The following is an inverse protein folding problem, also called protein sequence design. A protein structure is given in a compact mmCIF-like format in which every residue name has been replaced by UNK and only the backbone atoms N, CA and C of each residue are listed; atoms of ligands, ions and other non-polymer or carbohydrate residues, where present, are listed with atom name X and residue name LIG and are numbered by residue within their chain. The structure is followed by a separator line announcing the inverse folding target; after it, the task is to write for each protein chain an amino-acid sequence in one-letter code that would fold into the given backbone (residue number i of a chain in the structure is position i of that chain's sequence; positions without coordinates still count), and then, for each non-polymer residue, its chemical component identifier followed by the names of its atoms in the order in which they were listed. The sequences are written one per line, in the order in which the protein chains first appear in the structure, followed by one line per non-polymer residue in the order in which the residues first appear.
data_IF_655428188762
#
_entry.id   IF_655428188762
#
_cell.length_a   1.000
_cell.length_b   1.000
_cell.length_c   1.000
_cell.angle_alpha   90.00
_cell.angle_beta   90.00
_cell.angle_gamma   90.00
#
_symmetry.space_group_name_H-M   'P 1'
#
loop_
_entity.id
_entity.type
_entity.pdbx_description
1 polymer ?
#
# COMPACT_ATOMS: atom_id res chain seq x y z
N UNK A 1 9.94 -7.33 -5.31
CA UNK A 1 11.70 -6.80 -4.42
C UNK A 1 12.01 -5.12 -5.05
N UNK A 2 11.72 -3.93 -4.27
CA UNK A 2 11.84 -2.89 -4.58
C UNK A 2 13.18 -2.05 -5.50
N UNK A 3 13.52 -2.23 -6.31
CA UNK A 3 14.49 -1.90 -7.06
C UNK A 3 14.10 -0.51 -7.93
N UNK A 4 14.52 0.61 -8.11
CA UNK A 4 14.22 1.93 -9.11
C UNK A 4 13.70 3.16 -8.00
N UNK A 5 13.24 3.75 -8.30
CA UNK A 5 12.85 5.33 -7.67
C UNK A 5 11.57 5.92 -8.12
N UNK A 6 11.06 6.63 -7.35
CA UNK A 6 9.58 7.17 -7.74
C UNK A 6 9.70 8.17 -9.03
N UNK A 7 9.14 7.72 -10.19
CA UNK A 7 8.99 8.69 -11.35
C UNK A 7 7.63 9.15 -11.08
N UNK A 8 7.68 10.75 -11.14
CA UNK A 8 6.92 11.68 -10.86
C UNK A 8 5.56 12.11 -12.26
N UNK A 9 6.92 11.70 -13.48
CA UNK A 9 6.24 12.31 -14.83
C UNK A 9 5.31 10.75 -15.05
N UNK A 10 5.88 9.53 -15.03
CA UNK A 10 4.95 8.81 -15.23
C UNK A 10 3.73 8.41 -14.26
N UNK A 11 3.83 8.91 -12.80
CA UNK A 11 3.08 9.12 -11.45
C UNK A 11 1.68 10.01 -12.61
N UNK A 12 2.27 11.55 -12.84
CA UNK A 12 1.32 12.03 -14.05
C UNK A 12 0.73 11.91 -15.00
N UNK A 13 1.44 11.11 -15.69
CA UNK A 13 0.64 10.14 -16.26
C UNK A 13 -0.40 9.15 -15.96
N UNK A 14 -0.49 9.07 -15.16
CA UNK A 14 -1.41 7.79 -14.59
C UNK A 14 -2.34 9.28 -14.13
N UNK A 15 -2.16 9.78 -13.59
CA UNK A 15 -3.06 10.39 -12.86
C UNK A 15 -3.95 11.31 -13.90
N UNK A 16 -3.39 11.82 -15.05
CA UNK A 16 -3.81 12.44 -16.48
C UNK A 16 -4.76 10.95 -16.89
N UNK A 17 -4.63 10.06 -16.80
CA UNK A 17 -4.97 8.83 -17.85
C UNK A 17 -6.57 8.20 -16.74
N UNK A 18 -6.48 8.37 -15.49
CA UNK A 18 -7.34 8.23 -14.58
C UNK A 18 -8.38 9.32 -14.28
N UNK A 19 -7.93 10.55 -15.09
CA UNK A 19 -8.73 12.20 -14.38
C UNK A 19 -10.43 12.03 -15.03
N UNK A 20 -11.34 11.99 -14.60
CA UNK A 20 -12.67 12.08 -14.78
C UNK A 20 -13.12 10.70 -14.83
N UNK A 21 -12.83 9.57 -14.85
CA UNK A 21 -12.90 8.23 -14.49
C UNK A 21 -13.26 7.88 -13.30
N UNK A 22 -14.50 7.21 -13.22
CA UNK A 22 -15.41 6.59 -11.76
C UNK A 22 -14.55 5.63 -11.33
N UNK A 23 -14.40 5.88 -9.69
CA UNK A 23 -13.80 4.87 -9.00
C UNK A 23 -13.72 3.24 -9.07
N UNK A 24 -14.84 3.13 -10.09
CA UNK A 24 -15.00 1.62 -9.97
C UNK A 24 -14.80 1.50 -11.60
N UNK A 25 -14.77 2.21 -12.16
CA UNK A 25 -13.75 2.11 -13.51
C UNK A 25 -12.23 1.81 -13.51
N UNK A 26 -11.39 2.78 -12.02
CA UNK A 26 -10.09 2.25 -11.60
C UNK A 26 -10.07 1.17 -11.07
N UNK A 27 -10.67 0.71 -9.83
CA UNK A 27 -10.51 -0.44 -9.32
C UNK A 27 -11.62 -1.58 -9.85
N UNK A 28 -11.24 -2.02 -10.96
CA UNK A 28 -12.26 -2.75 -11.53
C UNK A 28 -12.28 -4.40 -11.20
N UNK A 29 -10.95 -4.45 -9.97
CA UNK A 29 -11.20 -5.96 -9.50
C UNK A 29 -12.71 -5.91 -8.59
N UNK A 30 -13.45 -7.34 -8.83
CA UNK A 30 -14.16 -7.76 -8.13
C UNK A 30 -14.38 -9.17 -6.77
N UNK A 31 -13.19 -8.92 -7.19
CA UNK A 31 -12.78 -9.97 -6.04
C UNK A 31 -11.46 -9.72 -5.50
N UNK A 32 -10.80 -10.16 -4.32
CA UNK A 32 -9.22 -10.04 -4.08
C UNK A 32 -8.20 -10.32 -5.14
N UNK A 33 -7.58 -9.73 -5.37
CA UNK A 33 -6.44 -10.11 -6.47
C UNK A 33 -5.73 -11.09 -5.70
N UNK A 34 -5.07 -11.88 -7.10
CA UNK A 34 -4.26 -13.21 -6.26
C UNK A 34 -3.08 -12.80 -5.33
N UNK A 35 -2.51 -11.41 -6.04
CA UNK A 35 -1.24 -10.90 -5.28
C UNK A 35 -1.10 -10.18 -4.69
N UNK A 36 -2.58 -9.54 -4.35
CA UNK A 36 -3.24 -8.90 -3.02
C UNK A 36 -3.56 -9.48 -1.53
N UNK A 37 -3.53 -11.01 -1.91
CA UNK A 37 -4.14 -11.98 -1.14
C UNK A 37 -3.21 -12.14 0.60
N UNK A 38 -3.33 -11.94 1.40
CA UNK A 38 -2.04 -12.53 2.11
C UNK A 38 -2.51 -13.79 2.59
N UNK A 39 -3.59 -14.80 2.10
CA UNK A 39 -3.70 -16.36 2.17
C UNK A 39 -2.05 -16.80 1.60
N UNK A 40 -1.28 -17.37 2.21
CA UNK A 40 -0.07 -18.17 1.53
C UNK A 40 0.95 -17.10 1.44
N UNK A 41 1.07 -16.19 2.01
CA UNK A 41 2.18 -15.06 1.72
C UNK A 41 2.99 -15.22 3.04
N UNK A 42 4.12 -16.18 2.70
CA UNK A 42 5.18 -16.44 4.35
C UNK A 42 5.54 -14.81 5.02
N UNK A 43 5.85 -13.86 3.84
CA UNK A 43 7.15 -13.35 4.15
C UNK A 43 6.86 -12.11 3.02
N UNK A 44 6.90 -10.25 3.14
CA UNK A 44 6.79 -9.72 2.60
C UNK A 44 8.18 -9.12 2.89
N UNK A 45 8.93 -8.52 1.43
CA UNK A 45 10.52 -8.19 2.23
C UNK A 45 10.55 -6.43 1.67
N UNK A 46 11.49 -6.35 2.54
CA UNK A 46 11.70 -4.46 2.05
C UNK A 46 13.60 -4.89 2.07
N UNK A 47 14.13 -5.01 0.69
CA UNK A 47 15.72 -5.37 0.99
C UNK A 47 16.48 -4.42 0.06
N UNK A 48 17.90 -4.16 0.89
CA UNK A 48 18.45 -3.13 -0.17
C UNK A 48 19.01 -3.77 -1.65
N UNK A 49 19.30 -2.68 -2.50
CA UNK A 49 19.02 -3.00 -3.26
C UNK A 49 20.86 -1.59 -3.87
N UNK A 50 21.05 -2.23 -5.23
CA UNK A 50 21.76 -1.05 -5.67
C UNK A 50 21.52 0.39 -6.46
N UNK A 51 20.28 0.48 -6.21
CA UNK A 51 19.77 1.82 -6.44
C UNK A 51 18.70 2.30 -4.76
N UNK A 52 18.73 1.33 -3.98
CA UNK A 52 18.11 1.62 -2.71
C UNK A 52 19.24 1.07 -1.39
N UNK A 53 19.76 1.22 -1.41
CA UNK A 53 20.96 0.71 -0.68
C UNK A 53 20.67 1.42 0.79
N UNK A 54 19.97 1.96 1.26
CA UNK A 54 19.40 1.97 2.75
C UNK A 54 17.82 2.08 3.08
N UNK A 55 17.00 1.09 1.93
CA UNK A 55 15.47 0.50 2.19
C UNK A 55 15.09 1.09 3.33
N UNK A 56 13.95 1.68 3.63
CA UNK A 56 13.09 2.13 4.85
C UNK A 56 11.76 1.54 4.51
N UNK A 57 11.53 0.58 5.24
CA UNK A 57 10.22 0.31 4.84
C UNK A 57 9.16 1.28 5.64
N UNK A 58 8.15 1.23 4.54
CA UNK A 58 7.20 2.45 5.07
C UNK A 58 5.72 1.52 4.98
N UNK A 59 4.94 1.31 5.85
CA UNK A 59 3.87 0.94 5.70
C UNK A 59 2.62 1.66 5.51
N UNK A 60 1.55 1.75 4.74
CA UNK A 60 0.05 2.51 4.80
C UNK A 60 -1.20 1.97 4.79
N UNK A 61 -1.56 1.80 5.64
CA UNK A 61 -3.13 0.67 6.39
C UNK A 61 -4.18 2.10 5.96
N UNK A 62 -5.14 0.97 4.97
CA UNK A 62 -6.03 2.19 4.72
C UNK A 62 -7.25 1.39 4.90
N UNK A 63 -8.48 2.00 5.33
CA UNK A 63 -9.80 1.76 5.21
C UNK A 63 -9.91 1.72 3.96
N UNK A 64 -10.84 0.86 3.49
CA UNK A 64 -11.65 0.55 2.11
C UNK A 64 -12.97 -0.59 2.16
N UNK A 65 -13.58 0.27 3.62
CA UNK A 65 -15.39 -0.29 3.62
C UNK A 65 -15.75 0.93 3.03
N UNK A 66 -16.88 0.57 2.62
CA UNK A 66 -18.00 1.67 2.46
C UNK A 66 -17.43 3.05 2.04
N UNK A 67 -17.89 4.10 2.75
CA UNK A 67 -17.65 5.63 2.10
C UNK A 67 -15.78 5.64 2.19
N UNK A 68 -15.09 4.75 2.55
CA UNK A 68 -13.88 4.90 3.21
C UNK A 68 -13.41 4.33 1.70
N UNK A 69 -14.15 4.05 0.93
CA UNK A 69 -13.64 3.17 -0.95
C UNK A 69 -12.84 4.12 -1.41
N UNK A 70 -13.30 5.57 -0.98
CA UNK A 70 -12.85 7.21 -1.59
C UNK A 70 -11.16 7.39 -1.39
N UNK A 71 -11.09 6.94 -0.18
CA UNK A 71 -9.48 7.59 0.74
C UNK A 71 -8.68 6.56 -0.23
N UNK A 72 -9.17 5.53 -0.75
CA UNK A 72 -8.15 4.74 -1.95
C UNK A 72 -7.69 5.45 -3.60
N UNK A 73 -9.15 5.98 -3.67
CA UNK A 73 -9.03 6.75 -4.71
C UNK A 73 -7.72 8.17 -4.73
N UNK A 74 -8.51 8.69 -3.58
CA UNK A 74 -7.86 9.65 -3.03
C UNK A 74 -6.08 9.86 -3.16
N UNK A 75 -6.07 8.84 -2.91
CA UNK A 75 -4.37 8.34 -2.49
C UNK A 75 -3.64 7.93 -3.89
N UNK A 76 -4.33 6.89 -4.39
CA UNK A 76 -4.13 6.78 -5.81
C UNK A 76 -4.02 7.76 -6.72
N UNK A 77 -4.55 8.32 -6.53
CA UNK A 77 -5.03 9.77 -7.76
C UNK A 77 -3.54 10.62 -7.45
N UNK A 78 -3.77 11.59 -6.04
CA UNK A 78 -3.06 12.15 -5.79
C UNK A 78 -1.84 12.06 -4.54
N UNK A 79 -2.25 10.95 -3.48
CA UNK A 79 -1.92 11.14 -2.43
C UNK A 79 -0.66 10.39 -2.50
N UNK A 80 -0.07 9.67 -3.50
CA UNK A 80 1.22 9.04 -3.50
C UNK A 80 1.79 10.11 -4.13
N UNK A 81 1.75 10.76 -5.16
CA UNK A 81 2.88 11.70 -5.52
C UNK A 81 3.06 12.82 -4.14
N UNK A 82 2.08 12.82 -3.53
CA UNK A 82 2.63 13.92 -2.21
C UNK A 82 3.44 13.45 -1.74
N UNK A 83 3.02 12.07 -1.48
CA UNK A 83 3.81 10.72 -0.13
C UNK A 83 5.04 11.12 -0.41
N UNK A 84 5.33 10.65 -1.78
CA UNK A 84 6.84 10.58 -2.71
C UNK A 84 7.71 11.63 -2.76
N UNK A 85 7.30 12.66 -3.04
CA UNK A 85 7.38 14.07 -3.66
C UNK A 85 8.26 14.70 -2.16
N UNK A 86 6.84 14.53 -0.75
CA UNK A 86 7.21 15.20 0.21
C UNK A 86 8.61 14.39 0.68
N UNK A 87 8.79 13.13 0.97
CA UNK A 87 9.26 11.87 1.71
C UNK A 87 10.94 12.36 0.51
N UNK A 88 11.28 12.68 -0.65
CA UNK A 88 12.28 12.76 -1.47
C UNK A 88 12.65 13.97 -1.19
N UNK A 89 12.34 14.93 -1.26
CA UNK A 89 12.57 16.75 -1.41
C UNK A 89 12.70 16.63 0.41
N UNK A 90 11.92 16.19 1.20
CA UNK A 90 12.37 16.05 3.22
C UNK A 90 13.51 15.45 3.34
N UNK A 91 13.40 14.36 2.87
CA UNK A 91 14.20 13.14 2.76
C UNK A 91 14.07 13.23 5.03
N UNK A 92 13.18 12.97 5.02
CA UNK A 92 12.74 12.66 6.55
C UNK A 92 13.39 10.71 6.84
N UNK A 93 13.40 9.50 6.05
CA UNK A 93 13.66 8.57 5.28
C UNK A 93 14.58 8.58 4.26
N UNK A 94 15.68 7.42 4.28
CA UNK A 94 16.12 6.89 3.06
C UNK A 94 15.55 6.39 2.16
N UNK A 95 15.93 6.06 1.20
CA UNK A 95 15.66 4.66 -0.03
C UNK A 95 13.71 4.17 0.44
N UNK A 96 12.86 4.55 0.43
CA UNK A 96 11.59 4.69 1.19
C UNK A 96 10.97 3.35 0.55
N UNK A 97 10.42 2.28 1.25
CA UNK A 97 9.85 1.19 0.15
C UNK A 97 8.28 1.15 1.12
N UNK A 98 7.91 1.84 -0.03
CA UNK A 98 6.26 1.94 0.77
C UNK A 98 5.18 0.71 0.22
N UNK A 99 4.30 -0.08 1.22
CA UNK A 99 3.77 -0.89 1.03
C UNK A 99 2.42 -0.50 1.56
N UNK A 100 0.94 -1.00 0.90
CA UNK A 100 -0.31 -0.50 1.09
C UNK A 100 -0.88 -2.01 1.74
N UNK A 101 -1.73 -1.67 2.47
CA UNK A 101 -2.43 -2.58 3.25
C UNK A 101 -4.16 -1.91 3.39
N UNK A 102 -4.61 -2.59 2.16
CA UNK A 102 -6.10 -2.25 2.55
C UNK A 102 -7.01 -3.40 3.80
N UNK A 103 -7.87 -2.42 4.50
CA UNK A 103 -8.55 -3.35 5.63
C UNK A 103 -10.02 -3.23 5.21
N UNK A 104 -10.20 -4.14 5.92
CA UNK A 104 -11.91 -4.12 5.99
C UNK A 104 -11.96 -4.90 7.00
N UNK A 105 -13.31 -5.60 7.65
CA UNK A 105 -13.50 -6.25 8.63
C UNK A 105 -13.63 -7.72 8.67
N UNK A 106 -12.86 -8.30 9.27
CA UNK A 106 -12.77 -9.84 9.17
C UNK A 106 -13.80 -10.76 9.43
N UNK A 107 -14.86 -10.25 10.33
CA UNK A 107 -16.24 -10.99 10.43
C UNK A 107 -17.37 -10.61 8.97
N UNK A 108 -16.85 -9.24 8.17
CA UNK A 108 -18.41 -9.55 7.29
C UNK A 108 -17.93 -9.10 5.75
N UNK A 109 -16.56 -8.87 5.68
CA UNK A 109 -15.93 -8.47 4.79
C UNK A 109 -15.74 -9.98 3.79
N UNK A 110 -15.59 -9.77 2.51
CA UNK A 110 -14.87 -10.47 1.64
C UNK A 110 -13.16 -10.62 1.71
N UNK A 111 -12.59 -9.34 2.24
CA UNK A 111 -11.68 -9.08 1.44
C UNK A 111 -10.67 -8.52 2.88
N UNK A 112 -11.19 -9.18 4.06
CA UNK A 112 -10.30 -8.02 5.45
C UNK A 112 -9.38 -7.37 5.40
N UNK A 113 -8.60 -8.35 4.57
CA UNK A 113 -7.37 -7.43 5.04
C UNK A 113 -6.81 -7.91 2.86
N UNK A 114 -5.83 -6.91 2.36
CA UNK A 114 -5.41 -6.91 1.06
C UNK A 114 -3.88 -6.09 1.31
N UNK A 115 -2.53 -7.00 0.81
CA UNK A 115 -1.29 -6.37 0.85
C UNK A 115 -0.56 -6.12 -0.39
N UNK A 116 -0.10 -5.23 -0.85
CA UNK A 116 0.54 -5.12 -1.86
C UNK A 116 2.48 -5.32 -1.54
N UNK A 117 2.70 -5.71 -2.70
CA UNK A 117 4.15 -5.77 -1.74
C UNK A 117 4.99 -4.60 -1.13
N UNK A 118 6.35 -3.98 -1.32
CA UNK A 118 6.93 -3.01 -0.90
C UNK A 118 7.76 -2.60 -2.29
N UNK A 119 7.85 -1.87 -2.56
CA UNK A 119 8.36 -1.31 -4.05
C UNK A 119 8.16 0.61 -3.69
N UNK A 120 9.60 0.88 -4.63
CA UNK A 120 10.37 1.88 -4.34
C UNK A 120 9.81 2.95 -5.53
N UNK A 121 9.27 2.08 -6.34
CA UNK A 121 8.81 3.02 -7.70
C UNK A 121 7.01 2.63 -8.18
N UNK A 122 7.11 3.39 -9.41
CA UNK A 122 5.33 3.26 -9.18
C UNK A 122 4.36 2.25 -9.42
N UNK A 123 5.22 0.97 -9.54
CA UNK A 123 4.74 -0.32 -9.57
C UNK A 123 3.54 -0.08 -8.07
N UNK A 124 3.89 0.48 -7.38
CA UNK A 124 3.03 0.58 -6.27
C UNK A 124 1.46 1.12 -6.82
N UNK A 125 1.66 1.99 -7.40
CA UNK A 125 0.45 2.52 -7.98
C UNK A 125 -0.07 1.38 -9.00
N UNK A 126 0.19 0.69 -9.61
CA UNK A 126 -0.63 -0.80 -10.11
C UNK A 126 -1.11 -1.23 -9.10
N UNK A 127 -0.19 -1.73 -8.19
CA UNK A 127 -1.12 -2.75 -7.14
C UNK A 127 -2.05 -2.00 -6.38
N UNK A 128 -1.95 -0.53 -5.85
CA UNK A 128 -3.04 0.11 -5.17
C UNK A 128 -4.40 -0.28 -6.44
N UNK A 129 -4.56 0.26 -7.51
CA UNK A 129 -5.46 0.41 -8.59
C UNK A 129 -5.88 -1.45 -8.41
N UNK A 130 -5.42 -2.65 -8.01
CA UNK A 130 -6.03 -4.11 -7.99
C UNK A 130 -6.81 -3.93 -6.68
N UNK A 131 -6.77 -3.10 -5.88
CA UNK A 131 -7.81 -3.36 -4.50
C UNK A 131 -8.54 -3.48 -4.68
N UNK A 132 -9.62 -4.87 -4.13
CA UNK A 132 -11.08 -4.88 -4.19
C UNK A 132 -11.53 -3.69 -2.75
N UNK A 133 -12.53 -3.05 -3.98
CA UNK A 133 -13.24 -2.22 -2.90
C UNK A 133 -14.36 -2.73 -2.32
N UNK A 134 -14.76 -3.13 -0.79
CA UNK A 134 -15.79 -3.28 -0.34
C UNK A 134 -17.03 -2.58 -0.30
N UNK A 135 -18.12 -2.45 -1.42
CA UNK A 135 -19.10 -1.14 -1.65
C UNK A 135 -19.97 -1.93 -0.91
N UNK A 136 -20.04 -1.63 0.35
CA UNK A 136 -21.00 -1.88 1.35
C UNK A 136 -20.34 -2.10 2.70
N UNK A 137 -20.18 -1.65 3.67
CA UNK A 137 -19.88 -2.30 4.83
C UNK A 137 -20.73 -3.08 5.47
N UNK A 138 -20.35 -4.58 6.14
CA UNK A 138 -20.92 -5.17 6.59
C UNK A 138 -21.61 -4.89 7.89
N UNK A 139 -22.57 -4.45 8.40
CA UNK A 139 -23.63 -4.34 9.90
C UNK A 139 -23.05 -3.76 11.05
N UNK A 140 -21.77 -4.13 10.71
CA UNK A 140 -20.77 -3.23 11.70
C UNK A 140 -20.18 -1.99 11.81
N UNK A 141 -19.44 -1.39 13.12
CA UNK A 141 -18.77 -0.20 12.77
C UNK A 141 -17.53 -0.63 13.15
N UNK A 142 -16.55 -1.50 12.91
CA UNK A 142 -15.76 -2.08 13.27
C UNK A 142 -15.08 -2.43 12.30
N UNK A 143 -13.56 -2.07 12.43
CA UNK A 143 -12.64 -2.48 11.45
C UNK A 143 -11.62 -3.39 12.22
N UNK A 144 -11.00 -4.29 10.97
CA UNK A 144 -10.03 -5.38 11.38
C UNK A 144 -8.64 -4.39 11.21
N UNK A 145 -8.34 -3.29 11.97
CA UNK A 145 -7.04 -2.30 12.17
C UNK A 145 -5.71 -3.19 12.59
N UNK A 146 -6.41 -4.02 13.98
CA UNK A 146 -5.42 -5.37 14.46
C UNK A 146 -4.33 -5.83 13.37
N UNK A 147 -5.32 -6.43 12.31
CA UNK A 147 -4.67 -7.22 11.26
C UNK A 147 -3.05 -6.87 10.51
N UNK A 148 -3.49 -5.70 9.83
CA UNK A 148 -1.97 -4.80 9.72
C UNK A 148 -0.97 -4.79 10.42
N UNK A 149 -1.19 -4.32 11.89
CA UNK A 149 -0.49 -4.51 12.81
C UNK A 149 0.14 -6.11 12.86
N UNK A 150 -0.99 -7.12 12.75
CA UNK A 150 0.12 -8.57 13.04
C UNK A 150 0.70 -8.79 11.86
N UNK A 151 -0.03 -8.72 10.74
CA UNK A 151 0.60 -8.65 9.18
C UNK A 151 2.20 -8.29 8.98
N UNK A 152 2.33 -6.87 9.53
CA UNK A 152 3.73 -5.89 9.56
C UNK A 152 4.52 -6.91 10.61
N UNK A 153 4.34 -7.36 11.99
CA UNK A 153 5.20 -7.87 13.02
C UNK A 153 5.27 -9.57 12.65
N UNK A 154 4.63 -9.62 11.87
CA UNK A 154 5.30 -12.02 11.81
C UNK A 154 5.75 -11.89 9.99
N UNK A 155 5.13 -11.04 9.49
CA UNK A 155 5.21 -11.35 7.77
C UNK A 155 5.98 -10.49 7.17
N UNK A 156 6.53 -9.31 7.43
CA UNK A 156 7.77 -8.55 6.88
C UNK A 156 9.10 -9.14 7.23
N UNK A 157 10.21 -8.71 6.92
CA UNK A 157 11.15 -8.63 6.95
C UNK A 157 11.96 -7.63 6.24
N UNK A 158 12.99 -6.96 6.80
CA UNK A 158 13.54 -5.56 5.97
C UNK A 158 14.86 -5.61 6.54
N UNK A 159 16.24 -4.89 5.71
CA UNK A 159 17.62 -5.33 6.00
C UNK A 159 18.04 -4.06 6.96
N UNK A 160 16.72 -2.85 7.11
CA UNK A 160 16.71 -1.85 7.83
C UNK A 160 17.06 -2.67 9.53
N UNK A 161 15.96 -3.28 9.79
CA UNK A 161 16.14 -3.94 11.19
C UNK A 161 17.82 -4.67 11.22
N UNK A 162 17.74 -5.92 9.89
CA UNK A 162 18.24 -6.93 10.12
C UNK A 162 20.03 -6.51 10.08
N UNK A 163 20.61 -5.63 9.45
CA UNK A 163 21.52 -4.69 8.96
C UNK A 163 21.90 -3.54 9.96
N UNK A 164 20.95 -2.95 10.23
CA UNK A 164 20.80 -1.76 10.86
C UNK A 164 20.57 -1.23 12.38
N UNK A 165 19.71 -2.46 12.25
CA UNK A 165 18.60 -2.58 13.50
C UNK A 165 17.90 -0.99 13.69
N UNK A 166 17.37 -0.41 12.66
CA UNK A 166 16.15 0.29 12.44
C UNK A 166 15.03 -0.07 12.05
N UNK A 167 14.19 -0.01 12.66
CA UNK A 167 12.95 -0.33 12.66
C UNK A 167 11.62 0.56 11.48
N UNK A 168 11.01 -0.08 10.63
CA UNK A 168 10.09 0.42 9.73
C UNK A 168 8.85 1.21 10.26
N UNK A 169 8.22 1.88 9.26
CA UNK A 169 6.86 2.85 10.10
C UNK A 169 5.42 2.13 9.38
N UNK A 170 4.85 2.05 10.45
CA UNK A 170 3.32 1.79 9.68
C UNK A 170 2.58 2.84 10.52
N UNK A 171 1.39 3.21 9.67
CA UNK A 171 0.67 4.33 9.82
C UNK A 171 -1.22 3.54 9.51
N UNK A 172 -2.16 3.74 10.16
CA UNK A 172 -3.28 2.96 10.04
C UNK A 172 -4.07 4.76 9.73
N UNK A 173 -5.28 4.78 8.56
CA UNK A 173 -5.75 5.91 8.41
C UNK A 173 -7.25 5.10 8.03
#
# INVERSE_FOLDING_TARGET
MGSGSFDSHAYFSFTSSTAGKATDDIYASRTIHKDLDPKGVKLRESRDSADNPNATPLIVAIDVTGSMGILADVIAREGLGVLFTSILDRKPISDPHVMFMAVGDANCDRAPLQISQFEADNRIVEQLTQIYLEHGGGGNNFESYNAPWYFASFHTAHDSMEKRGKRGYLFTV
#
